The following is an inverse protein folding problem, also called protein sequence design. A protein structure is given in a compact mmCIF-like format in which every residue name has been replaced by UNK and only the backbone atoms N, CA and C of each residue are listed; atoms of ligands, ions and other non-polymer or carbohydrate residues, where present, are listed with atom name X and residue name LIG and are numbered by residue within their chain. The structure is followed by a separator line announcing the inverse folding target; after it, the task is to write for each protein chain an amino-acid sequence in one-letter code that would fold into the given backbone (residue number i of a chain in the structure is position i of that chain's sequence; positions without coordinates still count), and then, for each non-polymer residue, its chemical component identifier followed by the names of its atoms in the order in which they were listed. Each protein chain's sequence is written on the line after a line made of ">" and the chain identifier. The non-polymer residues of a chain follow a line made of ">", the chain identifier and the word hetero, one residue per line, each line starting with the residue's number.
data_IF_268171340652
#
_entry.id   IF_268171340652
#
_cell.length_a   1.000
_cell.length_b   1.000
_cell.length_c   1.000
_cell.angle_alpha   90.00
_cell.angle_beta   90.00
_cell.angle_gamma   90.00
#
_symmetry.space_group_name_H-M   'P 1'
#
loop_
_entity.id
_entity.type
_entity.pdbx_description
1 polymer ?
#
# COMPACT_ATOMS: atom_id res chain seq x y z
N UNK A 1 -8.29 -21.75 -8.39
CA UNK A 1 -9.13 -22.23 -7.36
C UNK A 1 -10.07 -22.79 -7.54
N UNK A 2 -10.56 -24.23 -6.97
CA UNK A 2 -11.76 -24.86 -6.65
C UNK A 2 -12.36 -24.53 -5.74
N UNK A 3 -12.77 -23.40 -5.31
CA UNK A 3 -13.54 -23.23 -4.28
C UNK A 3 -14.40 -23.76 -3.73
N UNK A 4 -15.27 -24.44 -4.87
CA UNK A 4 -16.37 -25.15 -4.12
C UNK A 4 -16.14 -26.87 -2.99
N UNK A 5 -15.06 -27.65 -3.78
CA UNK A 5 -14.29 -28.46 -3.02
C UNK A 5 -13.30 -27.99 -1.98
N UNK A 6 -12.70 -26.90 -1.89
CA UNK A 6 -11.68 -26.97 -1.04
C UNK A 6 -12.97 -25.71 0.26
N UNK A 7 -13.66 -26.03 0.36
CA UNK A 7 -14.45 -25.78 1.16
C UNK A 7 -14.62 -26.39 2.57
N UNK A 8 -14.74 -27.85 1.90
CA UNK A 8 -14.55 -29.43 2.65
C UNK A 8 -13.20 -30.03 2.75
N UNK A 9 -12.20 -29.24 2.47
CA UNK A 9 -11.31 -29.90 2.34
C UNK A 9 -10.36 -29.30 3.75
N UNK A 10 -9.53 -29.78 4.91
CA UNK A 10 -9.48 -29.14 6.26
C UNK A 10 -7.68 -27.94 5.47
N UNK A 11 -7.65 -27.04 6.12
CA UNK A 11 -6.38 -26.47 5.84
C UNK A 11 -6.46 -25.25 5.73
N UNK A 12 -5.28 -24.06 5.85
CA UNK A 12 -4.85 -22.91 6.15
C UNK A 12 -5.91 -21.67 6.00
N UNK A 13 -6.49 -22.37 4.34
CA UNK A 13 -7.93 -21.53 3.61
C UNK A 13 -8.95 -21.61 4.92
N UNK A 14 -9.01 -22.31 5.50
CA UNK A 14 -10.45 -22.73 6.46
C UNK A 14 -10.60 -21.19 7.53
N UNK A 15 -8.82 -21.27 7.97
CA UNK A 15 -8.94 -20.75 8.62
C UNK A 15 -9.01 -18.66 8.54
N UNK A 16 -8.70 -18.61 7.21
CA UNK A 16 -8.83 -17.12 5.98
C UNK A 16 -10.68 -16.93 6.71
N UNK A 17 -11.40 -17.74 6.83
CA UNK A 17 -13.11 -17.67 6.97
C UNK A 17 -13.06 -17.35 8.32
N UNK A 18 -12.42 -17.66 9.32
CA UNK A 18 -12.49 -17.62 10.77
C UNK A 18 -12.16 -16.22 11.36
N UNK A 19 -11.09 -16.03 9.83
CA UNK A 19 -10.51 -14.46 10.61
C UNK A 19 -11.09 -13.07 9.98
N UNK A 20 -11.54 -13.81 8.87
CA UNK A 20 -12.43 -12.45 8.06
C UNK A 20 -14.22 -12.10 9.22
N UNK A 21 -14.46 -13.63 9.69
CA UNK A 21 -15.68 -13.44 10.28
C UNK A 21 -15.24 -12.46 11.93
N UNK A 22 -13.95 -12.59 12.17
CA UNK A 22 -13.65 -12.12 13.74
C UNK A 22 -13.42 -10.67 13.19
N UNK A 23 -12.81 -9.98 12.44
CA UNK A 23 -13.03 -8.35 11.51
C UNK A 23 -14.23 -8.02 11.16
N UNK A 24 -15.06 -8.92 10.70
CA UNK A 24 -16.83 -8.48 10.67
C UNK A 24 -17.03 -8.04 11.88
N UNK A 25 -17.20 -8.77 12.65
CA UNK A 25 -17.60 -9.31 14.25
C UNK A 25 -16.87 -8.13 14.90
N UNK A 26 -15.69 -7.47 14.63
CA UNK A 26 -14.99 -5.98 15.58
C UNK A 26 -15.59 -4.95 13.90
N UNK A 27 -15.80 -4.61 13.00
CA UNK A 27 -16.52 -3.68 12.39
C UNK A 27 -17.93 -3.89 12.80
N UNK A 28 -18.52 -4.69 13.01
CA UNK A 28 -20.04 -4.61 12.73
C UNK A 28 -20.37 -3.33 14.73
N UNK A 29 -19.39 -4.43 15.99
CA UNK A 29 -19.68 -3.99 16.89
C UNK A 29 -19.72 -2.49 16.80
N UNK A 30 -18.33 -1.87 16.32
CA UNK A 30 -17.83 -0.84 16.20
C UNK A 30 -19.24 0.25 15.40
N UNK A 31 -19.57 -0.38 14.63
CA UNK A 31 -20.51 0.28 13.47
C UNK A 31 -21.84 0.39 14.86
N UNK A 32 -22.06 -0.25 15.31
CA UNK A 32 -23.49 -0.29 16.62
C UNK A 32 -22.69 0.80 17.66
N UNK A 33 -22.09 0.79 17.91
CA UNK A 33 -21.44 2.02 18.99
C UNK A 33 -21.48 3.38 17.89
N UNK A 34 -20.84 3.07 16.74
CA UNK A 34 -21.08 4.64 16.01
C UNK A 34 -23.08 4.83 16.03
N UNK A 35 -23.94 4.26 15.90
CA UNK A 35 -25.14 4.11 15.56
C UNK A 35 -26.03 4.48 16.67
N UNK A 36 -25.47 3.79 18.05
CA UNK A 36 -26.14 4.60 19.20
C UNK A 36 -25.59 5.98 19.67
N UNK A 37 -24.41 6.40 19.13
CA UNK A 37 -24.39 7.93 19.52
C UNK A 37 -24.04 8.78 18.64
N UNK A 38 -24.59 8.50 17.14
CA UNK A 38 -24.68 9.62 15.74
C UNK A 38 -25.48 10.66 16.14
N UNK A 39 -24.38 11.69 16.33
CA UNK A 39 -25.26 13.15 16.09
C UNK A 39 -24.70 13.67 14.63
N UNK A 40 -26.06 13.66 13.77
CA UNK A 40 -25.85 13.86 12.43
C UNK A 40 -25.48 15.56 11.65
N UNK A 41 -24.81 16.16 13.30
CA UNK A 41 -24.59 17.59 12.91
C UNK A 41 -22.87 17.36 13.06
N UNK A 42 -22.59 16.62 13.72
CA UNK A 42 -21.06 16.60 13.92
C UNK A 42 -20.62 14.82 13.28
N UNK A 43 -20.36 14.71 12.23
CA UNK A 43 -20.17 13.38 11.96
C UNK A 43 -18.41 13.26 12.76
N UNK A 44 -18.64 11.94 13.29
CA UNK A 44 -16.66 11.81 14.21
C UNK A 44 -16.21 11.09 12.87
N UNK A 45 -16.31 10.40 12.12
CA UNK A 45 -15.38 9.05 11.15
C UNK A 45 -16.39 9.07 9.86
N UNK A 46 -15.87 8.21 8.98
CA UNK A 46 -16.06 7.48 8.02
C UNK A 46 -17.55 6.65 8.23
N UNK A 47 -17.79 6.05 9.54
CA UNK A 47 -18.95 5.57 9.77
C UNK A 47 -20.06 6.24 9.46
N UNK A 48 -19.51 7.59 10.28
CA UNK A 48 -20.70 8.20 10.37
C UNK A 48 -21.54 9.04 9.64
N UNK A 49 -20.70 9.65 8.34
CA UNK A 49 -20.94 9.91 7.39
C UNK A 49 -21.60 8.87 6.35
N UNK A 50 -21.92 7.71 6.64
CA UNK A 50 -22.47 6.43 5.77
C UNK A 50 -23.58 6.18 6.30
N UNK A 51 -23.64 6.72 7.90
CA UNK A 51 -24.82 6.03 8.20
C UNK A 51 -25.87 7.14 8.19
N UNK A 52 -25.02 8.81 7.63
CA UNK A 52 -26.38 10.00 7.83
C UNK A 52 -26.71 9.64 6.23
N UNK A 53 -25.78 9.19 5.57
CA UNK A 53 -26.07 8.99 3.91
C UNK A 53 -26.94 8.28 3.88
N UNK A 54 -27.09 6.72 4.74
CA UNK A 54 -27.79 5.64 4.64
C UNK A 54 -29.15 6.53 4.91
N UNK A 55 -29.51 7.52 6.08
CA UNK A 55 -30.67 8.13 6.41
C UNK A 55 -31.16 8.74 5.20
N UNK A 56 -30.32 9.64 5.00
CA UNK A 56 -30.65 10.28 3.55
C UNK A 56 -31.55 9.94 2.29
N UNK A 57 -30.97 8.47 2.19
CA UNK A 57 -31.41 7.59 1.08
C UNK A 57 -32.03 6.54 1.69
N UNK A 58 -32.92 7.05 2.79
CA UNK A 58 -33.88 5.75 2.83
C UNK A 58 -35.01 5.12 2.60
N UNK A 59 -35.57 6.81 1.57
CA UNK A 59 -36.75 6.25 0.62
C UNK A 59 -36.61 5.89 -0.27
N UNK A 60 -35.33 5.81 -1.13
CA UNK A 60 -34.80 5.16 -2.21
C UNK A 60 -34.51 3.67 -2.23
N UNK A 61 -35.41 2.97 -2.58
CA UNK A 61 -35.35 1.13 -2.96
C UNK A 61 -34.41 0.81 -3.58
N UNK A 62 -33.59 1.94 -4.64
CA UNK A 62 -32.65 1.64 -5.46
C UNK A 62 -30.79 1.77 -4.50
N UNK A 63 -31.12 2.16 -3.57
CA UNK A 63 -30.31 2.86 -2.45
C UNK A 63 -29.05 1.53 -2.50
N UNK A 64 -27.86 1.98 -2.74
CA UNK A 64 -26.66 0.87 -2.33
C UNK A 64 -25.79 1.48 -0.86
N UNK A 65 -26.44 2.09 -0.11
CA UNK A 65 -26.26 2.60 0.75
C UNK A 65 -27.41 2.11 2.02
N UNK A 66 -26.94 0.76 2.27
CA UNK A 66 -27.30 -0.14 3.28
C UNK A 66 -26.37 -0.77 4.32
N UNK A 67 -26.83 -1.45 5.21
CA UNK A 67 -25.92 -1.43 6.38
C UNK A 67 -24.77 -2.98 6.35
N UNK A 68 -25.52 -3.37 5.10
CA UNK A 68 -24.06 -4.67 4.09
C UNK A 68 -22.88 -4.29 3.59
N UNK A 69 -23.33 -3.04 2.86
CA UNK A 69 -22.16 -1.67 2.08
C UNK A 69 -21.45 -1.42 3.27
N UNK A 70 -22.36 -0.69 4.01
CA UNK A 70 -21.16 -0.05 5.01
C UNK A 70 -19.82 -1.00 5.90
N UNK A 71 -20.40 -2.28 6.58
CA UNK A 71 -19.75 -3.72 7.08
C UNK A 71 -18.79 -3.51 6.20
N UNK A 72 -18.80 -4.01 4.43
CA UNK A 72 -17.88 -4.44 3.80
C UNK A 72 -17.02 -3.25 3.07
N UNK A 73 -17.72 -1.99 3.31
CA UNK A 73 -16.76 -0.74 2.94
C UNK A 73 -15.62 -0.34 3.82
N UNK A 74 -16.40 -0.86 5.02
CA UNK A 74 -15.25 -0.17 6.38
C UNK A 74 -13.85 -1.51 6.75
N UNK A 75 -14.65 -2.67 6.46
CA UNK A 75 -13.87 -3.75 6.32
C UNK A 75 -12.59 -3.75 5.71
N UNK A 76 -12.91 -3.45 4.02
CA UNK A 76 -11.97 -3.24 3.37
C UNK A 76 -11.04 -2.18 3.33
N UNK A 77 -11.49 -1.04 3.91
CA UNK A 77 -10.63 0.32 3.61
C UNK A 77 -9.98 0.15 4.77
N UNK A 78 -10.05 -0.55 6.00
CA UNK A 78 -9.36 -1.02 7.38
C UNK A 78 -7.99 -2.46 6.76
N UNK A 79 -8.52 -3.23 6.14
CA UNK A 79 -7.71 -3.98 5.52
C UNK A 79 -6.91 -3.13 4.51
N UNK A 80 -7.10 -2.94 3.28
CA UNK A 80 -6.26 -1.81 2.39
C UNK A 80 -5.75 -1.49 3.01
N UNK A 81 -6.02 0.08 4.09
CA UNK A 81 -4.97 0.83 4.13
C UNK A 81 -4.39 0.34 5.53
N UNK A 82 -4.23 -0.82 6.23
CA UNK A 82 -3.38 -1.29 7.15
C UNK A 82 -1.91 -2.52 6.12
N UNK A 83 -2.13 -2.79 5.87
CA UNK A 83 -1.56 -4.34 5.44
C UNK A 83 -0.49 -3.49 4.31
N UNK A 84 -0.65 -3.05 3.09
CA UNK A 84 -0.12 -2.50 2.12
C UNK A 84 1.23 -1.23 2.48
N UNK A 85 0.51 -0.27 3.49
CA UNK A 85 1.45 0.58 4.25
C UNK A 85 2.55 -0.05 4.98
N UNK A 86 2.07 -1.02 5.90
CA UNK A 86 2.75 -1.63 7.14
C UNK A 86 3.92 -2.64 6.19
N UNK A 87 3.30 -3.74 5.10
CA UNK A 87 4.44 -4.29 4.38
C UNK A 87 5.60 -3.06 3.35
N UNK A 88 4.84 -2.28 2.93
CA UNK A 88 6.09 -1.20 2.26
C UNK A 88 7.16 -0.78 3.12
N UNK A 89 6.62 -0.38 4.50
CA UNK A 89 7.21 0.29 5.39
C UNK A 89 8.63 -1.06 6.02
N UNK A 90 8.05 -2.14 6.28
CA UNK A 90 8.86 -3.12 6.68
C UNK A 90 9.63 -3.41 5.46
N UNK A 91 9.40 -3.79 4.29
CA UNK A 91 10.69 -4.10 3.02
C UNK A 91 10.98 -2.52 2.74
N UNK A 92 11.13 -1.35 3.33
CA UNK A 92 11.72 -0.06 3.33
C UNK A 92 13.04 -0.11 4.41
N UNK A 93 12.29 -0.42 5.88
CA UNK A 93 13.51 -0.90 6.90
C UNK A 93 14.46 -1.17 6.32
N UNK A 94 14.23 -2.65 5.80
CA UNK A 94 15.03 -3.79 5.91
C UNK A 94 15.85 -3.51 4.46
N UNK A 95 15.68 -2.86 3.57
CA UNK A 95 16.45 -2.21 2.84
C UNK A 95 17.30 -1.18 2.86
N UNK A 96 16.79 -0.45 3.96
CA UNK A 96 17.67 1.03 4.20
C UNK A 96 18.47 0.19 5.57
N UNK A 97 18.85 -0.49 6.08
CA UNK A 97 19.53 -1.10 6.87
C UNK A 97 20.65 -2.21 6.20
N UNK A 98 19.96 -2.43 5.63
CA UNK A 98 20.89 -3.16 4.15
C UNK A 98 21.63 -2.37 3.35
N UNK A 99 21.58 -0.79 2.91
CA UNK A 99 21.61 -0.16 2.25
C UNK A 99 22.49 1.16 3.29
N UNK A 100 23.21 0.77 3.85
CA UNK A 100 23.97 2.13 5.45
C UNK A 100 24.31 3.49 4.67
N UNK A 101 24.87 3.50 3.27
CA UNK A 101 24.91 4.50 2.76
C UNK A 101 23.85 5.53 2.27
N UNK A 102 22.58 4.70 1.77
CA UNK A 102 21.93 5.05 1.36
C UNK A 102 20.90 6.14 2.64
N UNK A 103 20.74 5.33 3.87
CA UNK A 103 20.50 5.96 5.21
C UNK A 103 20.95 7.32 5.63
N UNK A 104 22.30 7.10 5.29
CA UNK A 104 23.02 8.01 6.02
C UNK A 104 22.76 9.57 4.94
N UNK A 105 23.06 9.28 3.48
CA UNK A 105 22.26 10.32 2.75
C UNK A 105 20.83 11.14 2.73
N UNK A 106 19.49 9.78 3.55
CA UNK A 106 18.67 10.55 4.02
C UNK A 106 18.74 11.16 4.90
N UNK A 107 19.14 10.63 5.77
CA UNK A 107 19.61 11.63 7.42
C UNK A 107 20.15 13.21 6.95
N UNK A 108 21.36 13.05 5.83
CA UNK A 108 21.76 14.70 5.59
C UNK A 108 20.50 15.16 4.66
N UNK A 109 20.12 14.66 4.16
CA UNK A 109 18.64 15.33 3.41
C UNK A 109 17.72 15.82 4.80
N UNK A 110 16.89 15.36 5.96
CA UNK A 110 16.68 15.46 6.49
C UNK A 110 17.35 16.58 7.34
N UNK A 111 18.42 16.28 7.51
CA UNK A 111 18.83 17.23 8.82
C UNK A 111 19.01 18.87 8.32
N UNK A 112 18.89 18.63 6.66
CA UNK A 112 19.50 20.06 6.35
C UNK A 112 18.01 20.66 5.95
N UNK A 113 16.73 20.02 5.28
CA UNK A 113 15.93 20.46 5.29
C UNK A 113 14.60 20.59 6.48
N UNK A 114 14.67 20.00 7.47
CA UNK A 114 13.53 19.77 8.72
C UNK A 114 14.52 20.00 9.48
N UNK A 115 15.85 19.77 10.40
CA UNK A 115 15.90 19.73 11.09
C UNK A 115 16.03 18.41 11.84
N UNK A 116 16.35 18.60 13.40
CA UNK A 116 16.14 17.40 14.68
C UNK A 116 14.85 17.69 15.60
N UNK A 117 14.97 18.93 15.49
CA UNK A 117 13.88 19.55 16.22
C UNK A 117 12.04 19.74 16.35
N UNK A 118 12.02 19.96 14.51
CA UNK A 118 11.17 20.33 13.82
C UNK A 118 9.95 18.95 13.54
N UNK A 119 8.91 19.04 13.89
CA UNK A 119 8.02 17.63 12.98
C UNK A 119 7.99 17.64 11.46
N UNK A 120 8.02 16.53 10.63
CA UNK A 120 8.38 16.41 9.27
C UNK A 120 6.91 16.84 9.25
N UNK A 121 6.78 17.75 8.27
CA UNK A 121 5.49 18.13 7.43
C UNK A 121 5.25 17.37 6.24
N UNK A 122 4.53 17.35 5.51
CA UNK A 122 3.61 16.75 4.15
C UNK A 122 4.29 17.57 2.98
N UNK A 123 4.23 18.97 3.24
CA UNK A 123 5.17 19.83 2.86
C UNK A 123 6.27 20.08 1.94
N UNK A 124 7.50 19.52 3.35
CA UNK A 124 8.73 19.17 3.21
C UNK A 124 9.19 18.18 2.09
N UNK A 125 8.38 17.33 1.50
CA UNK A 125 8.19 16.44 0.22
C UNK A 125 9.03 17.15 -0.61
N UNK A 126 8.26 18.29 -1.00
CA UNK A 126 8.61 18.96 -2.36
C UNK A 126 10.41 19.27 -2.18
N UNK A 127 10.78 19.51 -1.37
CA UNK A 127 12.15 20.34 -0.80
C UNK A 127 13.02 19.10 -0.36
N UNK A 128 12.86 17.60 -0.73
CA UNK A 128 13.47 16.27 0.03
C UNK A 128 13.61 15.70 -1.42
N UNK A 129 14.00 15.78 -2.61
CA UNK A 129 14.18 14.99 -3.80
C UNK A 129 14.83 13.41 -3.23
N UNK A 130 15.56 13.19 -2.51
CA UNK A 130 16.24 11.88 -2.21
C UNK A 130 15.25 11.16 -1.43
N UNK A 131 14.42 11.38 -0.64
CA UNK A 131 13.42 10.83 0.17
C UNK A 131 12.44 10.23 -0.45
N UNK A 132 12.00 11.15 -1.69
CA UNK A 132 11.09 10.71 -2.24
C UNK A 132 11.58 10.17 -3.44
N UNK A 133 12.40 9.89 -3.85
CA UNK A 133 13.10 9.14 -4.90
C UNK A 133 13.57 7.87 -3.72
N UNK A 134 14.18 7.54 -2.92
CA UNK A 134 14.03 5.99 -2.05
C UNK A 134 12.35 6.11 -2.23
N UNK A 135 11.60 6.67 -1.60
CA UNK A 135 10.60 6.22 -0.91
C UNK A 135 9.81 5.61 -2.30
N UNK A 136 10.34 5.90 -3.93
CA UNK A 136 9.40 5.57 -5.06
C UNK A 136 10.01 4.26 -5.47
N UNK A 137 11.49 4.10 -5.02
CA UNK A 137 11.83 2.98 -5.78
C UNK A 137 11.71 1.99 -4.52
N UNK A 138 11.50 2.15 -3.31
CA UNK A 138 10.94 1.35 -2.37
C UNK A 138 9.79 0.45 -2.97
N UNK A 139 8.80 1.06 -2.63
CA UNK A 139 7.36 1.02 -3.84
C UNK A 139 7.77 0.13 -4.95
N UNK A 140 8.52 0.52 -5.66
CA UNK A 140 8.81 -0.28 -7.21
C UNK A 140 9.51 -1.48 -6.71
N UNK A 141 10.47 -1.57 -5.80
CA UNK A 141 11.01 -2.70 -5.82
C UNK A 141 10.74 -3.26 -4.81
N UNK A 142 10.06 -3.10 -3.81
CA UNK A 142 8.89 -4.19 -3.15
C UNK A 142 8.15 -4.73 -3.74
N UNK A 143 7.15 -4.08 -4.80
CA UNK A 143 5.82 -4.76 -5.46
C UNK A 143 5.16 -5.17 -4.59
N UNK A 144 4.60 -4.70 -3.76
CA UNK A 144 3.49 -5.52 -2.83
C UNK A 144 2.75 -6.35 -3.44
N UNK A 145 2.33 -5.53 -4.67
CA UNK A 145 0.90 -6.69 -5.25
C UNK A 145 1.06 -6.46 -6.78
N UNK A 146 2.05 -7.82 -7.06
CA UNK A 146 2.78 -7.99 -8.59
C UNK A 146 1.99 -8.21 -9.26
N UNK A 147 0.84 -9.11 -9.04
CA UNK A 147 -0.39 -8.87 -10.19
C UNK A 147 -1.06 -8.39 -9.78
N UNK A 148 -1.71 -7.28 -9.23
CA UNK A 148 -2.29 -6.26 -9.56
C UNK A 148 -3.69 -7.10 -8.44
N UNK A 149 -4.90 -6.62 -8.35
CA UNK A 149 -6.58 -6.76 -7.98
C UNK A 149 -6.93 -7.67 -9.45
N UNK A 150 -7.72 -8.61 -9.41
CA UNK A 150 -8.19 -9.19 -10.51
C UNK A 150 -9.17 -8.38 -11.34
N UNK A 151 -9.03 -8.06 -12.51
CA UNK A 151 -10.16 -7.12 -13.56
C UNK A 151 -11.14 -7.59 -13.85
N UNK A 152 -12.31 -7.86 -14.13
CA UNK A 152 -12.93 -8.63 -14.97
C UNK A 152 -13.53 -7.68 -16.42
N UNK A 153 -14.05 -8.41 -17.47
CA UNK A 153 -14.42 -7.68 -18.98
C UNK A 153 -16.23 -7.39 -18.31
N UNK A 154 -16.50 -6.56 -18.82
CA UNK A 154 -17.95 -5.88 -18.76
C UNK A 154 -18.68 -6.46 -19.43
N UNK A 155 -18.11 -6.22 -20.73
CA UNK A 155 -18.84 -6.82 -22.13
C UNK A 155 -17.97 -7.23 -22.85
N UNK A 156 -18.06 -8.03 -23.68
CA UNK A 156 -17.50 -8.37 -25.23
C UNK A 156 -16.19 -7.68 -25.71
N UNK A 157 -15.27 -7.61 -25.09
CA UNK A 157 -14.43 -6.48 -25.82
C UNK A 157 -13.34 -7.27 -27.14
N UNK A 158 -12.86 -6.48 -28.12
CA UNK A 158 -12.09 -6.08 -28.90
C UNK A 158 -10.50 -5.98 -28.70
N UNK A 159 -9.22 -6.90 -28.45
CA UNK A 159 -7.72 -5.82 -27.43
C UNK A 159 -7.11 -6.76 -28.39
N UNK A 160 -6.08 -5.76 -29.20
CA UNK A 160 -5.16 -6.14 -29.83
C UNK A 160 -5.10 -7.69 -30.72
N UNK A 161 -6.56 -7.20 -31.21
CA UNK A 161 -7.06 -8.32 -32.28
C UNK A 161 -7.78 -9.44 -32.07
N UNK A 162 -7.85 -9.88 -30.38
CA UNK A 162 -8.54 -10.60 -30.15
C UNK A 162 -9.49 -10.73 -29.04
N UNK A 163 -10.70 -11.68 -29.25
CA UNK A 163 -11.87 -11.77 -28.69
C UNK A 163 -11.73 -11.66 -27.09
N UNK A 164 -12.28 -11.06 -26.28
CA UNK A 164 -12.19 -11.15 -24.84
C UNK A 164 -13.56 -11.34 -24.33
N UNK A 165 -14.21 -12.53 -24.28
CA UNK A 165 -15.82 -12.65 -23.33
C UNK A 165 -15.86 -11.62 -22.41
N UNK A 166 -17.43 -11.33 -22.17
CA UNK A 166 -17.99 -11.04 -20.85
C UNK A 166 -17.67 -11.50 -19.57
N UNK A 167 -17.28 -11.00 -18.55
CA UNK A 167 -16.41 -11.64 -17.15
C UNK A 167 -15.47 -12.64 -17.24
N UNK A 168 -14.59 -12.22 -18.47
CA UNK A 168 -12.98 -12.54 -18.28
C UNK A 168 -12.91 -11.99 -17.49
N UNK A 169 -11.53 -12.90 -16.27
CA UNK A 169 -10.70 -12.46 -15.68
C UNK A 169 -9.76 -12.05 -16.20
N UNK A 170 -8.89 -10.41 -15.82
CA UNK A 170 -7.67 -10.14 -16.33
C UNK A 170 -7.19 -9.10 -15.45
N UNK A 171 -5.60 -9.79 -15.11
CA UNK A 171 -4.94 -9.37 -14.37
C UNK A 171 -3.47 -8.25 -15.09
N UNK A 172 -3.92 -7.09 -14.52
CA UNK A 172 -2.73 -6.37 -15.14
C UNK A 172 -1.79 -6.14 -14.17
N UNK A 173 -1.13 -6.88 -14.51
CA UNK A 173 0.94 -7.45 -13.73
C UNK A 173 1.47 -5.76 -13.62
N UNK A 174 1.09 -5.41 -12.52
CA UNK A 174 2.37 -4.21 -12.24
C UNK A 174 3.36 -5.19 -12.24
N UNK A 175 4.05 -6.03 -11.89
CA UNK A 175 5.22 -6.55 -12.16
C UNK A 175 6.00 -6.30 -13.62
N UNK A 176 5.07 -6.78 -14.59
CA UNK A 176 6.04 -6.20 -15.64
C UNK A 176 6.21 -4.49 -15.89
N UNK A 177 5.40 -3.71 -15.48
CA UNK A 177 5.95 -2.15 -15.92
C UNK A 177 6.36 -1.89 -14.77
N UNK A 178 6.95 -1.94 -13.53
CA UNK A 178 7.83 -1.65 -12.38
C UNK A 178 9.04 -2.62 -12.47
N UNK A 179 9.21 -3.47 -13.18
CA UNK A 179 10.71 -4.24 -13.94
C UNK A 179 10.60 -3.88 -15.16
N UNK A 180 10.26 -3.34 -16.20
CA UNK A 180 10.77 -2.87 -17.59
C UNK A 180 11.79 -2.21 -17.41
N UNK A 181 12.98 -2.84 -18.25
CA UNK A 181 14.18 -2.41 -18.36
C UNK A 181 14.01 -1.17 -19.71
N UNK A 182 13.43 -0.95 -20.19
CA UNK A 182 13.54 0.40 -20.87
C UNK A 182 13.11 1.86 -20.65
N UNK A 183 12.78 1.38 -18.92
CA UNK A 183 11.83 2.75 -17.94
C UNK A 183 13.51 2.33 -16.75
N UNK A 184 13.59 1.32 -16.21
CA UNK A 184 14.59 1.24 -15.04
C UNK A 184 16.06 0.55 -15.88
N UNK A 185 16.94 1.29 -15.46
CA UNK A 185 18.12 0.55 -16.11
C UNK A 185 18.72 -0.62 -15.26
N UNK A 186 18.37 -0.57 -13.98
CA UNK A 186 18.86 -2.03 -12.88
C UNK A 186 17.94 -2.40 -12.43
N UNK A 187 16.43 -3.10 -13.06
CA UNK A 187 15.04 -3.12 -13.08
C UNK A 187 15.23 -3.72 -11.92
N UNK A 188 15.88 -5.23 -11.63
CA UNK A 188 16.01 -6.17 -10.65
C UNK A 188 17.32 -5.95 -9.48
N UNK A 189 17.92 -4.50 -8.86
CA UNK A 189 18.28 -3.75 -7.72
C UNK A 189 17.74 -2.78 -7.77
N UNK A 190 18.09 -2.77 -6.28
CA UNK A 190 17.28 -1.42 -5.46
C UNK A 190 18.08 -0.48 -5.59
N UNK A 191 17.73 0.63 -6.45
CA UNK A 191 18.61 1.76 -6.84
C UNK A 191 17.55 3.36 -7.17
N UNK A 192 17.67 3.91 -5.80
CA UNK A 192 16.83 5.59 -6.30
C UNK A 192 17.50 6.21 -7.28
N UNK A 193 18.51 6.28 -7.69
CA UNK A 193 18.62 6.55 -9.19
C UNK A 193 17.57 6.54 -10.06
N UNK A 194 16.74 5.68 -10.25
CA UNK A 194 15.59 5.51 -10.93
C UNK A 194 14.90 6.54 -11.23
N UNK A 195 14.85 7.41 -10.25
CA UNK A 195 13.27 8.62 -9.72
C UNK A 195 14.19 9.98 -9.36
N UNK A 196 16.04 9.77 -10.19
CA UNK A 196 16.54 11.14 -10.01
C UNK A 196 16.88 11.34 -11.30
N UNK A 197 16.71 12.63 -11.62
CA UNK A 197 17.78 13.53 -13.11
C UNK A 197 19.06 13.40 -12.70
N UNK A 198 19.75 13.90 -13.64
CA UNK A 198 21.07 14.22 -13.88
C UNK A 198 21.30 15.29 -12.90
N UNK A 199 20.64 16.27 -12.40
CA UNK A 199 21.07 17.47 -11.19
C UNK A 199 20.40 16.37 -10.20
N UNK A 200 20.38 15.49 -9.83
CA UNK A 200 19.60 14.76 -8.42
C UNK A 200 18.00 15.39 -8.10
N UNK A 201 17.41 15.96 -9.24
CA UNK A 201 16.01 16.19 -8.90
C UNK A 201 15.27 15.04 -8.96
N UNK A 202 14.06 15.11 -8.31
CA UNK A 202 13.02 14.05 -8.32
C UNK A 202 12.61 13.74 -9.75
N UNK A 203 12.90 12.49 -10.36
CA UNK A 203 11.85 12.57 -11.69
C UNK A 203 10.90 11.39 -11.89
N UNK A 204 9.88 11.22 -11.91
CA UNK A 204 8.59 10.39 -11.80
C UNK A 204 8.88 9.51 -13.39
N UNK A 205 8.82 8.28 -12.95
CA UNK A 205 9.01 7.62 -14.29
C UNK A 205 7.22 7.18 -14.59
N UNK A 206 7.29 6.63 -15.82
CA UNK A 206 5.65 6.73 -16.61
C UNK A 206 5.35 5.04 -15.82
N UNK A 207 6.26 4.13 -15.86
CA UNK A 207 5.76 3.19 -15.42
C UNK A 207 5.79 2.78 -14.43
N UNK A 208 6.26 3.86 -13.24
CA UNK A 208 5.61 3.98 -12.08
C UNK A 208 3.96 3.69 -11.59
N UNK A 209 3.68 2.60 -11.73
CA UNK A 209 2.21 2.75 -10.93
C UNK A 209 1.94 1.75 -9.98
N UNK A 210 2.18 1.36 -8.76
CA UNK A 210 2.40 0.63 -7.73
C UNK A 210 1.00 0.64 -7.03
N UNK A 211 0.11 1.36 -7.52
CA UNK A 211 -1.11 2.02 -7.07
C UNK A 211 -2.12 1.35 -7.93
N UNK A 212 -1.69 1.09 -9.17
CA UNK A 212 -2.53 1.07 -10.32
C UNK A 212 -2.90 1.68 -11.45
N UNK A 213 -3.86 2.10 -12.18
CA UNK A 213 -4.19 2.97 -13.03
C UNK A 213 -5.20 2.97 -13.51
N UNK A 214 -6.27 4.18 -13.74
CA UNK A 214 -8.05 4.22 -14.78
C UNK A 214 -8.84 3.84 -13.80
N UNK A 215 -9.51 3.12 -14.16
CA UNK A 215 -11.09 3.28 -13.08
C UNK A 215 -11.14 3.05 -11.98
N UNK A 216 -10.28 2.31 -11.61
CA UNK A 216 -9.78 1.24 -10.33
C UNK A 216 -8.54 1.63 -9.24
N UNK A 217 -8.10 2.81 -9.93
CA UNK A 217 -6.48 3.22 -8.95
C UNK A 217 -6.99 2.96 -7.67
N UNK A 218 -6.28 2.74 -6.90
CA UNK A 218 -6.47 2.70 -5.49
C UNK A 218 -6.65 3.59 -4.83
N UNK A 219 -7.45 3.63 -4.38
CA UNK A 219 -8.48 5.01 -3.62
C UNK A 219 -7.63 5.33 -2.51
N UNK A 220 -7.09 4.63 -1.77
CA UNK A 220 -5.94 5.31 -0.61
C UNK A 220 -4.62 6.05 -1.26
N UNK A 221 -4.47 5.96 -2.54
CA UNK A 221 -2.85 6.26 -2.71
C UNK A 221 -2.44 7.60 -2.19
N UNK A 222 -3.49 8.71 -2.27
CA UNK A 222 -3.03 10.00 -1.27
C UNK A 222 -2.77 9.68 0.06
N UNK A 223 -3.49 9.23 0.75
CA UNK A 223 -3.25 8.49 2.03
C UNK A 223 -2.05 7.74 2.33
N UNK A 224 -1.63 6.56 1.57
CA UNK A 224 0.11 5.57 1.45
C UNK A 224 0.71 6.42 1.28
N UNK A 225 0.64 6.94 0.32
CA UNK A 225 2.21 8.15 -0.12
C UNK A 225 2.29 9.44 0.71
N UNK A 226 1.21 10.00 1.79
CA UNK A 226 1.85 10.89 2.57
C UNK A 226 2.01 9.83 3.82
N UNK A 227 1.30 8.94 4.29
CA UNK A 227 2.42 8.06 5.53
C UNK A 227 3.09 7.30 5.10
N UNK A 228 3.57 7.12 4.22
CA UNK A 228 5.08 6.57 3.65
C UNK A 228 6.18 7.52 3.96
N UNK A 229 5.98 8.62 3.57
CA UNK A 229 6.71 10.01 3.52
C UNK A 229 6.96 10.39 4.83
N UNK A 230 5.38 10.33 5.87
CA UNK A 230 5.70 11.06 7.09
C UNK A 230 6.33 10.17 7.72
N UNK A 231 5.95 8.57 7.60
CA UNK A 231 7.15 7.41 8.71
C UNK A 231 8.02 7.60 8.56
N UNK A 232 8.69 7.42 7.13
CA UNK A 232 10.36 7.42 7.10
C UNK A 232 11.18 8.57 7.49
N UNK A 233 10.21 9.46 7.35
CA UNK A 233 11.38 10.62 7.54
C UNK A 233 11.62 10.92 9.36
N UNK A 234 10.33 10.49 9.74
CA UNK A 234 10.08 10.58 11.23
C UNK A 234 10.90 9.82 11.78
N UNK A 235 10.83 8.57 11.24
CA UNK A 235 11.72 7.49 11.57
C UNK A 235 13.46 7.46 11.44
N UNK A 236 13.66 8.12 10.38
CA UNK A 236 15.27 8.98 10.41
C UNK A 236 15.75 9.86 10.68
N UNK A 237 14.66 10.67 11.47
CA UNK A 237 14.89 11.79 11.84
C UNK A 237 15.49 11.40 13.33
N UNK A 238 14.85 10.74 14.21
CA UNK A 238 14.82 10.21 15.47
C UNK A 238 16.25 9.20 15.45
N UNK A 239 16.01 8.75 14.43
CA UNK A 239 16.77 6.87 14.69
C UNK A 239 17.62 6.88 13.69
N UNK A 240 18.86 6.03 13.71
CA UNK A 240 19.99 5.33 13.32
C UNK A 240 19.51 4.15 13.20
N UNK A 241 19.11 3.10 11.93
CA UNK A 241 18.45 1.67 11.91
C UNK A 241 19.71 0.96 11.68
N UNK A 242 19.87 -0.02 12.44
CA UNK A 242 20.58 -0.97 12.52
C UNK A 242 20.20 -2.34 12.40
N UNK A 243 20.95 -3.35 12.28
CA UNK A 243 20.54 -5.16 12.69
C UNK A 243 22.03 -5.75 13.06
N UNK A 244 21.93 -6.90 13.95
CA UNK A 244 22.71 -8.02 14.08
C UNK A 244 23.28 -8.71 12.64
N UNK A 245 22.24 -8.81 12.68
CA UNK A 245 21.49 -9.73 11.21
C UNK A 245 22.33 -9.36 9.91
N UNK A 246 23.13 -9.97 9.08
CA UNK A 246 23.62 -9.66 7.72
C UNK A 246 22.77 -10.25 6.88
N UNK A 247 22.24 -8.91 6.22
CA UNK A 247 20.86 -9.64 4.82
C UNK A 247 21.84 -9.65 3.41
N UNK A 248 21.54 -10.50 2.54
CA UNK A 248 22.22 -10.38 1.25
C UNK A 248 21.43 -10.07 0.42
N UNK A 249 21.58 -9.89 -1.05
CA UNK A 249 20.41 -9.17 -2.03
C UNK A 249 19.14 -10.01 -2.33
N UNK A 250 19.77 -11.76 -1.51
CA UNK A 250 18.23 -12.28 -1.98
C UNK A 250 17.30 -12.37 -0.72
N UNK A 251 17.99 -11.76 0.70
CA UNK A 251 16.56 -11.34 1.59
C UNK A 251 16.01 -10.44 1.65
N UNK A 252 16.72 -9.06 0.86
CA UNK A 252 15.59 -7.88 0.55
C UNK A 252 14.82 -8.24 -0.56
N UNK A 253 15.62 -9.11 -1.64
CA UNK A 253 14.46 -8.99 -2.75
C UNK A 253 13.02 -9.55 -2.44
N UNK A 254 12.28 -9.49 -2.61
CA UNK A 254 10.44 -9.52 -2.86
C UNK A 254 10.68 -10.73 -3.39
N UNK A 255 10.05 -12.03 -2.33
CA UNK A 255 9.74 -13.23 -3.21
C UNK A 255 8.58 -13.22 -3.56
N UNK A 256 7.93 -13.60 -4.69
CA UNK A 256 6.44 -13.92 -5.12
C UNK A 256 5.79 -15.18 -4.29
N UNK A 257 5.69 -14.80 -2.90
CA UNK A 257 4.48 -15.51 -2.02
C UNK A 257 3.12 -16.17 -2.46
N UNK A 258 2.53 -15.46 -3.50
CA UNK A 258 1.11 -15.22 -3.33
C UNK A 258 0.32 -13.93 -3.72
N UNK A 259 -0.75 -13.63 -2.75
CA UNK A 259 -1.26 -12.84 -3.27
C UNK A 259 -0.66 -10.78 -3.04
N UNK A 260 0.07 -11.16 -2.09
CA UNK A 260 1.57 -9.85 -1.90
C UNK A 260 2.92 -10.26 -1.69
N UNK A 261 3.61 -9.38 -2.06
CA UNK A 261 5.05 -9.71 -1.44
C UNK A 261 5.11 -9.13 -0.36
N UNK A 262 5.66 -9.95 0.98
CA UNK A 262 5.80 -9.63 2.35
C UNK A 262 7.42 -9.95 2.62
N UNK A 263 8.07 -9.05 3.48
CA UNK A 263 9.58 -8.68 3.63
C UNK A 263 10.11 -10.42 4.44
N UNK A 264 11.26 -10.85 4.32
CA UNK A 264 11.29 -12.24 5.40
C UNK A 264 11.18 -11.30 6.71
N UNK A 265 11.31 -12.32 7.95
CA UNK A 265 10.71 -11.68 9.42
C UNK A 265 12.74 -11.71 9.89
N UNK A 266 12.58 -10.35 10.07
CA UNK A 266 14.17 -9.78 10.85
C UNK A 266 14.00 -8.78 11.93
N UNK A 267 14.95 -8.76 12.58
CA UNK A 267 15.00 -8.00 13.87
C UNK A 267 15.82 -6.67 13.47
N UNK A 268 15.51 -5.46 13.81
CA UNK A 268 16.38 -3.93 13.69
C UNK A 268 16.39 -3.58 15.24
N UNK A 269 17.23 -2.65 15.29
CA UNK A 269 17.75 -1.66 16.83
C UNK A 269 17.31 -0.35 15.89
N UNK A 270 16.65 0.38 16.85
CA UNK A 270 16.28 2.08 16.55
C UNK A 270 17.35 2.80 16.87
N UNK A 271 18.75 3.45 16.88
CA UNK A 271 20.06 3.57 17.72
C UNK A 271 19.07 5.42 17.35
N UNK A 272 19.03 5.56 18.91
CA UNK A 272 18.79 7.29 19.09
C UNK A 272 19.80 8.06 18.19
N UNK A 273 19.26 8.89 17.49
CA UNK A 273 20.21 9.93 16.94
C UNK A 273 20.53 11.60 17.41
#
# INVERSE_FOLDING_TARGET
>A
MIPEIMDYVPGPHQRINKLLQNLLDFVSERVKINQETLDPSDPRDYIDCFLIKMKQEGQNPSSEFNTKSLLLTVLQLFFAGTETVSSTLRHGLLILVHYPEIQDKLHHEIDEVIGVNRRPNIEDRSKMPYMDAVIHEIQRFSDVLPLNLPHASQQDIKFKGYNIPKGTDVYPMLYCALRDPSHFKTPHMFNPGHFLDENGSFKKQDAFIPFSTGKRVCAGEGLAKMELFLFFTTILQNFKLTSKMKFTDADISPKMTGFSNIPIPYELSFVPR
#
